data_IF_176338320518
#
_entry.id   IF_176338320518
#
_cell.length_a   1.000
_cell.length_b   1.000
_cell.length_c   1.000
_cell.angle_alpha   90.00
_cell.angle_beta   90.00
_cell.angle_gamma   90.00
#
_symmetry.space_group_name_H-M   'P 1'
#
loop_
_entity.id
_entity.type
_entity.pdbx_description
1 polymer ?
#
# COMPACT_ATOMS: atom_id res chain seq x y z
N UNK A 1 -26.56 11.03 -8.59
CA UNK A 1 -25.85 10.70 -9.90
C UNK A 1 -24.53 11.51 -9.87
N UNK A 2 -23.03 11.18 -9.93
CA UNK A 2 -21.74 11.81 -9.87
C UNK A 2 -21.71 12.68 -11.06
N UNK A 3 -22.11 12.98 -11.79
CA UNK A 3 -22.28 13.88 -13.30
C UNK A 3 -21.14 13.32 -13.99
N UNK A 4 -19.87 12.53 -14.02
CA UNK A 4 -18.50 11.93 -14.79
C UNK A 4 -19.10 10.67 -15.19
N UNK A 5 -17.96 10.53 -15.44
CA UNK A 5 -18.29 9.00 -15.94
C UNK A 5 -17.37 7.60 -15.28
N UNK A 6 -15.99 7.92 -14.23
CA UNK A 6 -15.93 7.10 -13.73
C UNK A 6 -15.30 7.89 -12.19
N UNK A 7 -15.19 7.06 -11.17
CA UNK A 7 -14.86 7.45 -9.69
C UNK A 7 -13.40 7.77 -10.00
N UNK A 8 -12.47 7.44 -11.35
CA UNK A 8 -11.12 8.23 -11.12
C UNK A 8 -11.23 9.71 -11.94
N UNK A 9 -12.16 10.09 -12.74
CA UNK A 9 -12.23 11.40 -13.14
C UNK A 9 -13.04 12.29 -11.54
N UNK A 10 -13.98 11.71 -10.75
CA UNK A 10 -14.22 12.46 -9.59
C UNK A 10 -12.72 12.49 -9.23
N UNK A 11 -11.82 11.57 -8.71
CA UNK A 11 -10.50 12.22 -7.57
C UNK A 11 -10.22 13.10 -8.69
N UNK A 12 -10.21 14.20 -9.62
CA UNK A 12 -9.13 15.04 -9.69
C UNK A 12 -10.45 16.42 -9.90
N UNK A 13 -11.59 16.31 -9.37
CA UNK A 13 -12.44 17.35 -9.39
C UNK A 13 -12.69 17.58 -7.97
N UNK A 14 -12.52 19.53 -7.82
CA UNK A 14 -13.28 19.95 -6.26
C UNK A 14 -13.78 18.58 -5.32
N UNK A 15 -15.36 18.61 -5.60
CA UNK A 15 -16.47 18.15 -5.41
C UNK A 15 -15.59 16.21 -5.18
N UNK A 16 -14.42 15.94 -5.56
CA UNK A 16 -13.94 14.40 -5.38
C UNK A 16 -13.45 14.11 -4.25
N UNK A 17 -13.24 15.41 -2.86
CA UNK A 17 -12.80 15.23 -1.95
C UNK A 17 -13.21 14.28 -1.06
N UNK A 18 -14.14 13.72 -0.75
CA UNK A 18 -14.69 12.46 0.27
C UNK A 18 -14.10 11.49 -0.36
N UNK A 19 -14.00 11.24 -1.99
CA UNK A 19 -13.38 9.68 -2.40
C UNK A 19 -11.71 9.75 -2.50
N UNK A 20 -11.61 11.10 -2.40
CA UNK A 20 -10.53 10.80 -1.80
C UNK A 20 -9.58 10.48 -0.49
N UNK A 21 -10.48 10.62 0.42
CA UNK A 21 -9.90 10.45 1.98
C UNK A 21 -10.23 9.28 2.03
N UNK A 22 -11.75 8.64 1.54
CA UNK A 22 -12.25 7.27 1.58
C UNK A 22 -11.19 6.38 1.47
N UNK A 23 -10.10 6.71 -0.09
CA UNK A 23 -9.19 5.94 -0.45
C UNK A 23 -7.99 6.04 -0.06
N UNK A 24 -7.99 6.64 0.90
CA UNK A 24 -6.29 7.41 1.52
C UNK A 24 -6.54 6.60 3.43
N UNK A 25 -8.26 6.43 3.39
CA UNK A 25 -8.50 5.97 4.65
C UNK A 25 -8.26 4.23 4.02
N UNK A 26 -8.21 3.81 3.01
CA UNK A 26 -8.53 2.38 2.86
C UNK A 26 -6.88 2.17 2.39
N UNK A 27 -6.20 2.89 1.85
CA UNK A 27 -4.73 2.64 1.04
C UNK A 27 -4.18 2.08 3.23
N UNK A 28 -4.04 3.41 3.64
CA UNK A 28 -3.61 3.34 5.19
C UNK A 28 -4.04 2.31 5.91
N UNK A 29 -4.73 1.82 5.83
CA UNK A 29 -5.83 0.91 6.95
C UNK A 29 -5.23 -0.65 6.43
N UNK A 30 -5.35 -0.85 4.40
CA UNK A 30 -4.97 -2.14 4.65
C UNK A 30 -3.42 -2.44 4.66
N UNK A 31 -2.32 -1.17 4.48
CA UNK A 31 -0.94 -1.73 5.08
C UNK A 31 -0.85 -1.94 5.96
N UNK A 32 -1.93 -1.22 7.26
CA UNK A 32 -1.34 -1.34 8.70
C UNK A 32 -1.98 -3.12 8.68
N UNK A 33 -3.20 -3.63 8.05
CA UNK A 33 -3.94 -4.71 8.39
C UNK A 33 -2.77 -5.81 7.49
N UNK A 34 -2.12 -5.41 6.69
CA UNK A 34 -0.86 -6.26 6.03
C UNK A 34 0.44 -6.35 7.35
N UNK A 35 0.82 -5.61 7.40
CA UNK A 35 1.77 -5.25 9.02
C UNK A 35 1.43 -5.93 9.50
N UNK A 36 0.36 -5.87 10.36
CA UNK A 36 -0.15 -6.52 11.48
C UNK A 36 -0.35 -8.02 11.26
N UNK A 37 -0.84 -8.66 10.62
CA UNK A 37 -0.80 -9.81 9.74
C UNK A 37 0.52 -10.62 10.13
N UNK A 38 1.62 -9.89 9.30
CA UNK A 38 3.17 -10.13 9.36
C UNK A 38 3.65 -10.32 11.04
N UNK A 39 3.28 -9.14 11.82
CA UNK A 39 3.94 -8.83 13.27
C UNK A 39 2.59 -9.70 13.88
N UNK A 40 1.65 -10.23 13.43
CA UNK A 40 0.88 -11.25 14.02
C UNK A 40 1.07 -13.05 14.63
N UNK A 41 2.22 -12.89 13.30
CA UNK A 41 2.79 -14.84 12.61
C UNK A 41 3.81 -14.56 13.90
N UNK A 42 3.23 -14.99 15.38
CA UNK A 42 4.03 -15.36 16.77
C UNK A 42 4.37 -17.13 16.55
N UNK A 43 4.28 -17.41 15.77
CA UNK A 43 5.16 -19.02 15.22
C UNK A 43 6.32 -18.87 15.16
N UNK A 44 7.06 -19.65 14.31
CA UNK A 44 8.57 -19.92 13.94
C UNK A 44 8.94 -18.51 13.19
N UNK A 45 10.18 -18.04 13.44
CA UNK A 45 10.60 -17.13 12.63
C UNK A 45 10.39 -17.60 10.35
N UNK A 46 10.36 -19.18 10.45
CA UNK A 46 9.99 -20.07 9.13
C UNK A 46 8.50 -19.61 8.77
N UNK A 47 7.97 -20.08 9.39
CA UNK A 47 6.61 -19.65 9.00
C UNK A 47 6.75 -18.17 9.10
N UNK A 48 6.81 -17.02 9.93
CA UNK A 48 6.89 -15.41 9.27
C UNK A 48 7.46 -15.29 8.22
N UNK A 49 8.99 -15.88 7.59
CA UNK A 49 9.75 -15.77 6.87
C UNK A 49 8.87 -16.62 5.50
N UNK A 50 8.04 -17.40 5.29
CA UNK A 50 6.95 -17.94 4.40
C UNK A 50 5.89 -17.36 4.40
N UNK A 51 5.32 -16.48 5.37
CA UNK A 51 4.03 -15.50 4.93
C UNK A 51 4.48 -14.04 4.25
N UNK A 52 5.87 -13.60 4.66
CA UNK A 52 7.21 -12.47 4.12
C UNK A 52 6.98 -12.72 2.45
N UNK A 53 7.49 -14.09 2.48
CA UNK A 53 7.44 -14.54 0.69
C UNK A 53 6.18 -14.38 -0.04
N UNK A 54 5.30 -15.40 0.89
CA UNK A 54 3.66 -14.92 0.29
C UNK A 54 3.00 -13.58 0.24
N UNK A 55 3.83 -12.49 0.77
CA UNK A 55 3.21 -11.11 0.90
C UNK A 55 4.03 -10.37 -0.54
N UNK A 56 5.46 -11.01 -0.42
CA UNK A 56 5.75 -10.29 -1.60
C UNK A 56 5.28 -11.14 -3.08
N UNK A 57 4.74 -12.23 -3.27
CA UNK A 57 4.41 -12.55 -4.25
C UNK A 57 2.78 -12.20 -4.23
N UNK A 58 2.09 -11.44 -3.46
CA UNK A 58 1.24 -11.00 -3.71
C UNK A 58 0.73 -9.59 -4.56
N UNK A 59 2.19 -8.98 -4.01
CA UNK A 59 2.48 -7.27 -4.33
C UNK A 59 3.15 -7.82 -6.15
N UNK A 60 3.72 -8.63 -6.05
CA UNK A 60 3.78 -9.19 -8.01
C UNK A 60 2.85 -9.61 -8.52
N UNK A 61 1.88 -10.65 -8.35
CA UNK A 61 0.64 -10.73 -8.75
C UNK A 61 -0.49 -9.06 -8.77
N UNK A 62 -0.74 -8.52 -7.97
CA UNK A 62 -1.05 -6.45 -7.95
C UNK A 62 -0.29 -6.38 -8.84
N UNK A 63 1.14 -6.60 -9.28
CA UNK A 63 1.62 -5.49 -10.01
C UNK A 63 1.02 -6.12 -11.76
N UNK A 64 1.78 -7.21 -11.61
CA UNK A 64 2.01 -7.69 -13.11
C UNK A 64 0.54 -8.66 -13.54
N UNK A 65 0.16 -9.10 -12.91
CA UNK A 65 -0.81 -9.90 -13.66
C UNK A 65 -2.13 -8.93 -13.47
N UNK A 66 -2.79 -8.32 -11.95
CA UNK A 66 -3.96 -7.59 -11.96
C UNK A 66 -4.00 -6.41 -12.52
N UNK A 67 -2.58 -5.99 -12.49
CA UNK A 67 -2.16 -4.10 -13.33
C UNK A 67 -3.21 -3.11 -12.23
N UNK A 68 -3.06 -3.66 -10.56
CA UNK A 68 -3.69 -2.64 -9.70
C UNK A 68 -2.42 -2.13 -8.74
N UNK A 69 -1.71 -1.04 -9.53
CA UNK A 69 -0.96 -0.62 -8.60
C UNK A 69 -1.33 0.57 -7.33
N UNK A 70 -2.66 0.61 -6.97
CA UNK A 70 -3.12 1.05 -5.93
C UNK A 70 -2.84 -0.03 -4.84
N UNK A 71 -3.52 -1.53 -4.73
CA UNK A 71 -3.33 -2.42 -4.06
C UNK A 71 -1.39 -3.09 -3.99
N UNK A 72 -0.99 -2.97 -4.63
CA UNK A 72 0.52 -2.80 -5.19
C UNK A 72 1.19 -2.01 -4.10
N UNK A 73 1.13 -0.57 -4.45
CA UNK A 73 1.48 0.57 -3.26
C UNK A 73 1.11 0.04 -1.99
N UNK A 74 0.31 -0.48 -1.66
CA UNK A 74 -0.46 -0.17 -0.09
C UNK A 74 0.43 -1.79 0.39
N UNK A 75 0.45 -3.20 -0.28
CA UNK A 75 1.46 -4.11 0.22
C UNK A 75 2.91 -3.72 0.22
N UNK A 76 3.60 -3.21 -0.68
CA UNK A 76 4.87 -2.32 -0.81
C UNK A 76 4.98 -1.55 0.77
N UNK A 77 4.21 -0.64 0.95
CA UNK A 77 4.65 0.64 1.80
C UNK A 77 4.08 -0.71 3.32
N UNK A 78 3.22 -1.42 3.39
CA UNK A 78 3.49 -2.19 4.55
C UNK A 78 4.53 -3.30 4.43
N UNK A 79 5.51 -3.75 3.24
CA UNK A 79 6.54 -4.13 3.46
C UNK A 79 7.93 -3.40 3.98
N UNK A 80 7.75 -1.90 3.77
CA UNK A 80 8.75 -0.62 3.93
C UNK A 80 8.61 -0.14 5.20
N UNK A 81 7.77 -0.41 6.20
CA UNK A 81 7.25 0.19 7.38
C UNK A 81 8.52 -0.27 8.30
N UNK A 82 8.56 0.51 9.33
CA UNK A 82 10.66 0.32 10.26
C UNK A 82 9.96 -0.64 10.54
N UNK A 83 8.80 -1.09 10.88
CA UNK A 83 8.86 -2.00 12.10
C UNK A 83 8.83 -3.71 11.71
N UNK A 84 8.62 -3.73 10.10
CA UNK A 84 8.52 -4.44 9.18
C UNK A 84 10.08 -5.03 8.43
N UNK A 85 10.62 -3.87 8.12
CA UNK A 85 11.76 -3.83 7.50
C UNK A 85 13.37 -3.88 8.49
N UNK A 86 13.05 -3.56 9.75
CA UNK A 86 13.89 -4.17 10.98
C UNK A 86 14.14 -5.85 11.49
N UNK A 87 13.32 -6.76 10.75
CA UNK A 87 12.85 -7.98 11.31
C UNK A 87 14.28 -9.05 10.35
N UNK A 88 15.36 -8.23 10.99
CA UNK A 88 16.50 -9.10 10.48
C UNK A 88 16.51 -10.35 9.95
N UNK A 89 16.02 -11.18 11.57
CA UNK A 89 15.92 -12.60 11.42
C UNK A 89 15.19 -13.31 10.84
N UNK A 90 13.81 -12.59 9.85
CA UNK A 90 12.52 -13.12 9.39
C UNK A 90 13.68 -12.73 7.95
N UNK A 91 13.83 -11.62 7.44
CA UNK A 91 14.61 -11.37 6.43
C UNK A 91 15.74 -11.92 6.00
N UNK A 92 16.54 -12.46 6.71
CA UNK A 92 17.59 -13.32 6.59
C UNK A 92 17.08 -14.83 6.08
N UNK A 93 16.18 -15.17 6.72
CA UNK A 93 15.32 -16.72 6.68
C UNK A 93 15.06 -16.53 5.64
N UNK A 94 14.28 -15.55 4.83
CA UNK A 94 13.61 -15.41 3.93
C UNK A 94 14.57 -15.02 2.74
N UNK A 95 15.55 -14.88 3.11
CA UNK A 95 17.09 -15.00 1.76
C UNK A 95 17.20 -16.56 1.90
N UNK A 96 17.59 -17.10 2.47
CA UNK A 96 17.87 -18.52 2.84
C UNK A 96 16.83 -19.31 2.22
N UNK A 97 15.57 -19.10 2.50
CA UNK A 97 14.56 -20.08 2.22
C UNK A 97 13.70 -19.56 0.83
N UNK A 98 13.57 -18.96 0.61
CA UNK A 98 13.26 -18.10 -0.35
C UNK A 98 13.60 -17.10 -1.40
N UNK A 99 15.19 -17.06 -1.71
CA UNK A 99 15.97 -16.65 -2.19
C UNK A 99 15.15 -16.29 -3.54
N UNK A 100 14.79 -16.60 -4.26
CA UNK A 100 13.88 -15.53 -5.42
C UNK A 100 12.95 -14.66 -5.33
N UNK A 101 12.02 -14.79 -4.16
CA UNK A 101 11.24 -13.84 -3.16
C UNK A 101 12.39 -12.89 -3.29
N UNK A 102 12.79 -12.92 -1.95
CA UNK A 102 13.92 -11.90 -1.87
C UNK A 102 14.50 -10.77 -3.00
N UNK A 103 15.40 -11.59 -3.53
CA UNK A 103 15.30 -11.15 -4.81
C UNK A 103 14.46 -10.21 -5.17
N UNK A 104 13.27 -10.92 -5.75
CA UNK A 104 12.12 -10.41 -6.67
C UNK A 104 11.87 -8.60 -5.89
N UNK A 105 11.91 -8.83 -4.54
CA UNK A 105 11.24 -7.37 -3.89
C UNK A 105 12.76 -6.86 -3.75
N UNK A 106 13.60 -7.13 -3.76
CA UNK A 106 14.99 -6.08 -3.79
C UNK A 106 15.65 -5.70 -5.16
N UNK A 107 15.18 -6.47 -6.22
CA UNK A 107 15.56 -6.11 -7.62
C UNK A 107 14.56 -5.56 -8.56
N UNK A 108 13.57 -5.65 -8.15
CA UNK A 108 12.25 -5.39 -9.03
C UNK A 108 10.97 -4.61 -8.11
N UNK A 109 10.91 -5.15 -7.02
CA UNK A 109 9.31 -4.31 -7.09
C UNK A 109 9.67 -3.65 -5.86
N UNK A 110 10.31 -2.84 -5.31
CA UNK A 110 11.40 -2.14 -4.16
C UNK A 110 11.80 -0.58 -5.92
N UNK A 111 12.44 -0.85 -6.63
CA UNK A 111 13.17 -0.20 -7.72
C UNK A 111 11.71 0.50 -8.54
N UNK A 112 10.72 -0.78 -8.68
CA UNK A 112 9.69 -0.35 -9.48
C UNK A 112 8.87 1.01 -8.75
N UNK A 113 8.16 0.68 -7.57
CA UNK A 113 7.84 1.42 -6.57
C UNK A 113 7.79 2.45 -6.49
N UNK A 114 9.59 2.54 -6.41
CA UNK A 114 10.49 4.00 -6.14
C UNK A 114 10.31 5.01 -7.19
N UNK A 115 10.45 4.19 -8.39
CA UNK A 115 10.03 4.95 -9.60
C UNK A 115 9.04 5.05 -9.93
N UNK A 116 7.63 4.81 -9.90
CA UNK A 116 6.14 5.14 -10.12
C UNK A 116 6.58 6.33 -8.65
N UNK A 117 6.71 6.44 -7.48
CA UNK A 117 6.73 7.49 -6.99
C UNK A 117 7.56 8.79 -7.20
N UNK A 118 8.57 8.72 -7.65
CA UNK A 118 9.24 9.42 -8.14
C UNK A 118 8.85 10.23 -9.99
N UNK A 119 7.84 9.57 -10.29
CA UNK A 119 7.09 10.03 -11.84
C UNK A 119 8.05 9.32 -12.86
N UNK A 120 9.32 8.44 -12.87
CA UNK A 120 9.74 7.73 -13.91
C UNK A 120 9.79 6.43 -14.38
N UNK A 121 8.29 5.78 -13.91
CA UNK A 121 8.00 5.10 -14.31
C UNK A 121 6.59 5.26 -15.81
N UNK A 122 6.89 4.46 -16.75
CA UNK A 122 5.65 5.15 -18.04
C UNK A 122 4.43 4.22 -17.65
N UNK A 123 3.63 5.08 -17.91
CA UNK A 123 1.92 4.54 -17.23
C UNK A 123 1.34 3.51 -18.74
N UNK A 124 1.76 2.11 -18.20
CA UNK A 124 1.69 1.07 -19.49
C UNK A 124 -0.17 0.95 -19.28
N UNK A 125 -0.91 1.63 -19.81
CA UNK A 125 -2.37 1.98 -19.66
C UNK A 125 -2.86 0.07 -20.37
N UNK A 126 -2.29 -0.35 -20.78
CA UNK A 126 -2.71 -1.59 -21.71
C UNK A 126 -3.35 -2.94 -20.63
N UNK A 127 -2.29 -2.85 -19.42
CA UNK A 127 -2.63 -3.81 -18.14
C UNK A 127 -3.02 -3.36 -17.11
N UNK A 128 -3.50 -1.89 -16.92
CA UNK A 128 -3.28 -1.53 -15.83
C UNK A 128 -5.06 -1.78 -15.54
N UNK A 129 -5.18 -1.73 -14.46
CA UNK A 129 -6.96 -2.02 -13.99
C UNK A 129 -7.16 -0.95 -12.98
N UNK A 130 -6.13 -0.19 -12.09
CA UNK A 130 -6.12 0.57 -10.75
C UNK A 130 -4.80 1.34 -11.08
N UNK A 131 -5.06 2.37 -11.39
CA UNK A 131 -3.23 3.40 -11.63
C UNK A 131 -3.25 3.67 -10.16
N UNK A 132 -1.33 4.12 -10.03
CA UNK A 132 -1.24 4.62 -8.99
C UNK A 132 -1.47 6.03 -8.81
N UNK A 133 -2.59 5.83 -7.95
CA UNK A 133 -3.38 7.24 -7.62
C UNK A 133 -2.93 8.26 -6.19
N UNK A 134 -2.03 7.32 -5.48
CA UNK A 134 -1.92 8.23 -4.16
C UNK A 134 -1.46 9.26 -4.07
N UNK A 135 -0.19 9.53 -4.90
CA UNK A 135 0.56 10.96 -5.12
C UNK A 135 -0.39 11.85 -4.80
N UNK A 136 -0.89 11.91 -6.07
CA UNK A 136 -1.72 12.93 -6.33
C UNK A 136 -3.39 12.83 -5.38
N UNK A 137 -3.84 11.41 -4.78
CA UNK A 137 -5.00 12.20 -3.47
C UNK A 137 -4.14 12.66 -2.63
N UNK A 138 -2.68 12.46 -2.10
CA UNK A 138 -1.91 13.17 -0.88
C UNK A 138 -1.82 14.80 -1.35
N UNK A 139 -1.43 14.83 -2.73
CA UNK A 139 -0.76 16.28 -3.28
C UNK A 139 -2.55 17.38 -2.74
N UNK A 140 -3.73 16.37 -3.27
CA UNK A 140 -4.75 17.53 -3.16
C UNK A 140 -5.44 17.86 -1.87
N UNK A 141 -5.04 16.48 -0.84
CA UNK A 141 -5.90 16.80 0.42
C UNK A 141 -4.72 16.79 1.40
N UNK A 142 -3.92 17.93 1.12
CA UNK A 142 -2.55 18.05 1.58
C UNK A 142 -2.82 18.61 3.49
N UNK A 143 -2.13 17.49 4.23
CA UNK A 143 -2.48 18.03 6.05
C UNK A 143 -2.89 16.04 6.32
N UNK A 144 -2.81 15.07 5.24
CA UNK A 144 -3.42 14.41 5.74
C UNK A 144 -2.18 13.05 5.78
N UNK A 145 -1.23 13.15 5.41
CA UNK A 145 0.38 12.56 6.00
C UNK A 145 0.13 11.61 6.97
N UNK A 146 0.24 10.32 6.83
CA UNK A 146 0.07 9.24 7.60
C UNK A 146 1.37 8.59 7.70
N UNK A 147 2.06 9.50 8.98
CA UNK A 147 3.82 9.05 8.88
C UNK A 147 4.76 9.50 8.54
N UNK A 148 5.86 9.73 9.75
CA UNK A 148 6.84 10.44 9.52
C UNK A 148 8.07 10.32 8.09
N UNK A 149 7.24 9.57 7.28
CA UNK A 149 8.06 9.52 6.26
C UNK A 149 7.72 10.90 5.01
N UNK A 150 9.10 11.15 4.73
CA UNK A 150 9.12 12.03 3.75
C UNK A 150 8.59 11.96 2.40
N UNK A 151 7.42 12.43 1.97
CA UNK A 151 6.96 12.18 0.60
C UNK A 151 7.80 12.29 -0.11
N UNK A 152 7.89 12.23 -1.77
CA UNK A 152 8.83 12.10 -2.69
C UNK A 152 8.58 13.93 -2.87
N UNK A 153 7.48 14.53 -3.32
CA UNK A 153 7.78 15.62 -3.68
C UNK A 153 8.13 16.81 -2.47
N UNK A 154 8.66 16.37 -1.07
CA UNK A 154 9.43 17.16 0.03
C UNK A 154 10.67 17.13 -0.43
N UNK A 155 11.16 16.44 -1.26
CA UNK A 155 12.65 17.28 -1.87
C UNK A 155 12.62 18.29 -2.42
N UNK A 156 13.47 19.47 -1.92
CA UNK A 156 13.93 20.83 -2.38
C UNK A 156 14.47 20.33 -3.82
N UNK A 157 15.00 19.38 -4.39
CA UNK A 157 15.68 19.81 -5.64
C UNK A 157 14.60 18.81 -7.03
N UNK A 158 13.86 18.01 -6.60
CA UNK A 158 13.08 17.56 -7.60
C UNK A 158 11.30 17.48 -7.42
N UNK A 159 10.88 17.90 -6.26
CA UNK A 159 9.79 18.49 -5.67
C UNK A 159 8.62 18.45 -6.75
N UNK A 160 9.34 19.66 -7.46
CA UNK A 160 8.49 20.88 -8.47
C UNK A 160 8.27 19.52 -9.21
N UNK A 161 9.41 18.99 -10.31
CA UNK A 161 9.23 18.03 -11.73
C UNK A 161 8.17 16.94 -10.94
N UNK A 162 8.32 15.94 -9.53
CA UNK A 162 7.78 15.32 -9.42
C UNK A 162 6.25 15.23 -9.31
N UNK A 163 5.89 16.89 -8.80
CA UNK A 163 4.25 17.14 -8.76
C UNK A 163 4.05 17.31 -9.87
N UNK A 164 4.77 18.12 -11.33
CA UNK A 164 4.40 18.76 -12.13
C UNK A 164 3.86 16.99 -12.88
N UNK A 165 4.75 15.88 -12.87
CA UNK A 165 4.45 14.63 -13.76
C UNK A 165 2.96 13.70 -12.89
N UNK A 166 3.04 13.99 -11.59
CA UNK A 166 2.13 13.41 -11.31
C UNK A 166 0.19 14.23 -11.52
N UNK A 167 0.56 15.27 -11.41
CA UNK A 167 -0.67 16.37 -12.05
C UNK A 167 -1.21 15.70 -13.39
N UNK A 168 0.00 15.48 -14.01
CA UNK A 168 -0.04 15.74 -15.41
C UNK A 168 -0.91 14.05 -15.62
N UNK A 169 -0.38 12.83 -14.84
CA UNK A 169 -0.71 11.56 -15.10
C UNK A 169 -2.13 11.67 -14.51
N UNK A 170 -2.54 12.32 -13.59
CA UNK A 170 -4.02 12.63 -12.96
C UNK A 170 -4.90 12.57 -13.86
N UNK A 171 -4.60 13.78 -14.55
CA UNK A 171 -5.31 14.14 -16.53
C UNK A 171 -5.66 13.19 -17.25
N UNK A 172 -5.01 12.62 -17.44
CA UNK A 172 -4.29 10.79 -18.05
C UNK A 172 -5.08 9.94 -17.71
N UNK A 173 -5.28 9.77 -16.34
CA UNK A 173 -5.98 8.74 -15.63
C UNK A 173 -7.34 9.20 -15.74
N UNK A 174 -7.55 10.34 -15.35
CA UNK A 174 -8.95 10.87 -15.43
C UNK A 174 -10.15 10.58 -17.00
N UNK A 175 -9.04 11.29 -17.83
CA UNK A 175 -9.43 10.91 -19.22
C UNK A 175 -9.47 9.30 -19.81
N UNK A 176 -9.08 8.45 -19.13
CA UNK A 176 -8.86 7.00 -19.33
C UNK A 176 -9.45 6.00 -18.57
N UNK A 177 -10.55 6.61 -17.72
CA UNK A 177 -11.62 5.76 -16.96
C UNK A 177 -11.84 4.33 -17.65
N UNK A 178 -12.32 4.38 -18.91
CA UNK A 178 -12.90 3.33 -19.78
C UNK A 178 -12.55 2.39 -19.79
N UNK A 179 -10.73 2.68 -20.06
CA UNK A 179 -10.20 1.75 -20.16
C UNK A 179 -9.51 0.78 -19.06
N UNK A 180 -9.26 1.42 -18.20
CA UNK A 180 -8.95 0.56 -16.77
C UNK A 180 -10.15 -0.41 -16.38
N UNK A 181 -11.38 0.33 -16.38
CA UNK A 181 -12.56 -0.51 -16.54
C UNK A 181 -12.92 -1.79 -17.27
N UNK A 182 -12.50 -1.42 -18.72
CA UNK A 182 -12.88 -2.61 -19.06
C UNK A 182 -11.17 -3.75 -19.30
N UNK A 183 -10.31 -3.05 -18.82
CA UNK A 183 -8.78 -4.08 -18.25
C UNK A 183 -9.70 -4.85 -17.10
N UNK A 184 -10.29 -4.30 -16.12
CA UNK A 184 -10.79 -4.69 -14.99
C UNK A 184 -12.03 -5.63 -15.03
N UNK A 185 -13.15 -5.52 -16.02
CA UNK A 185 -14.34 -6.55 -16.58
C UNK A 185 -13.53 -7.85 -17.29
N UNK A 186 -12.24 -7.47 -18.20
CA UNK A 186 -11.50 -8.94 -18.58
C UNK A 186 -10.72 -9.24 -17.67
N UNK A 187 -10.34 -8.94 -16.75
CA UNK A 187 -8.96 -9.69 -16.00
C UNK A 187 -10.42 -10.63 -14.68
N UNK A 188 -10.91 -9.51 -14.58
CA UNK A 188 -12.11 -10.45 -13.40
C UNK A 188 -13.06 -10.98 -14.06
N UNK A 189 -13.34 -11.37 -15.27
CA UNK A 189 -14.07 -11.87 -16.29
C UNK A 189 -14.15 -14.03 -15.75
N UNK A 190 -15.55 -14.29 -14.60
CA UNK A 190 -15.39 -15.82 -14.60
C UNK A 190 -15.24 -15.63 -13.07
N UNK A 191 -14.38 -14.33 -12.50
CA UNK A 191 -14.08 -14.54 -10.99
C UNK A 191 -14.55 -15.34 -9.91
N UNK A 192 -14.91 -15.96 -9.35
CA UNK A 192 -16.06 -16.38 -8.12
C UNK A 192 -15.27 -16.06 -7.07
N UNK A 193 -15.74 -14.62 -6.39
CA UNK A 193 -16.05 -14.33 -4.91
C UNK A 193 -16.24 -15.01 -3.65
N UNK A 194 -15.31 -15.31 -3.04
CA UNK A 194 -15.60 -15.87 -1.73
C UNK A 194 -15.97 -14.54 -0.80
N UNK A 195 -17.40 -14.87 -0.27
CA UNK A 195 -17.69 -14.16 0.70
C UNK A 195 -16.67 -13.45 1.81
N UNK A 196 -16.60 -14.57 2.75
CA UNK A 196 -15.46 -14.64 3.76
C UNK A 196 -13.61 -13.52 3.16
N UNK A 197 -13.52 -13.77 2.21
CA UNK A 197 -12.89 -13.17 1.54
C UNK A 197 -12.62 -11.71 1.14
N UNK A 198 -13.85 -11.71 0.68
CA UNK A 198 -14.46 -10.31 0.40
C UNK A 198 -14.39 -9.24 1.53
N UNK A 199 -15.32 -9.77 2.74
CA UNK A 199 -15.48 -9.27 4.07
C UNK A 199 -14.33 -8.70 4.33
N UNK A 200 -13.32 -9.56 4.80
CA UNK A 200 -11.73 -9.33 4.63
C UNK A 200 -10.73 -8.03 4.32
N UNK A 201 -11.39 -7.59 2.76
CA UNK A 201 -11.16 -6.72 2.20
C UNK A 201 -11.68 -5.42 2.42
N UNK A 202 -12.82 -5.10 2.77
CA UNK A 202 -13.59 -4.03 3.19
C UNK A 202 -13.05 -2.90 4.51
N UNK A 203 -12.84 -1.95 3.67
CA UNK A 203 -12.34 -1.13 4.81
C UNK A 203 -12.96 -1.06 6.15
N UNK A 204 -14.37 -1.03 6.18
CA UNK A 204 -14.79 -0.70 7.49
C UNK A 204 -14.59 -1.78 8.78
N UNK A 205 -14.33 -3.29 7.37
CA UNK A 205 -13.40 -4.75 8.20
C UNK A 205 -12.61 -4.51 9.02
N UNK A 206 -12.06 -4.12 8.20
CA UNK A 206 -10.49 -3.81 8.75
C UNK A 206 -10.40 -2.97 9.89
N UNK A 207 -10.57 -1.78 9.51
CA UNK A 207 -10.65 -0.81 10.42
C UNK A 207 -11.82 -1.59 11.83
N UNK A 208 -12.94 -1.97 12.17
CA UNK A 208 -13.32 -2.76 13.06
C UNK A 208 -12.31 -3.60 13.65
N UNK A 209 -11.75 -4.30 12.83
CA UNK A 209 -10.91 -5.40 13.19
C UNK A 209 -9.35 -5.11 14.18
N UNK A 210 -8.83 -4.01 13.42
CA UNK A 210 -7.81 -3.27 13.83
C UNK A 210 -8.36 -1.81 14.93
N UNK A 211 -8.97 -1.50 14.99
CA UNK A 211 -9.96 -0.72 16.49
C UNK A 211 -10.79 -0.81 17.14
N UNK A 212 -11.47 -1.82 16.56
CA UNK A 212 -12.71 -2.57 17.71
C UNK A 212 -13.91 -0.98 17.08
N UNK A 213 -15.27 -1.38 17.77
CA UNK A 213 -16.03 -0.95 17.16
C UNK A 213 -16.01 0.42 17.84
N UNK A 214 -15.74 0.93 18.57
CA UNK A 214 -15.13 2.09 19.24
C UNK A 214 -14.24 3.00 19.05
N UNK A 215 -13.23 2.60 19.16
CA UNK A 215 -11.86 2.95 18.37
C UNK A 215 -11.99 3.41 17.12
N UNK A 216 -12.16 2.57 15.99
CA UNK A 216 -12.59 3.08 14.59
C UNK A 216 -13.43 4.53 14.55
N UNK A 217 -14.50 4.57 15.30
CA UNK A 217 -14.80 6.10 15.06
C UNK A 217 -14.03 7.24 15.61
N UNK A 218 -12.79 6.77 16.14
CA UNK A 218 -11.75 8.00 16.43
C UNK A 218 -11.15 8.17 15.32
N UNK A 219 -10.36 9.76 15.27
CA UNK A 219 -9.79 10.48 14.57
C UNK A 219 -8.64 9.88 13.97
N UNK A 220 -9.03 9.75 12.65
CA UNK A 220 -7.68 9.00 11.86
C UNK A 220 -5.89 9.27 12.16
N UNK A 221 -5.55 9.77 12.15
CA UNK A 221 -4.42 10.39 13.34
C UNK A 221 -4.28 9.61 14.00
N UNK A 222 -4.75 9.87 15.34
CA UNK A 222 -4.76 8.70 16.81
C UNK A 222 -5.22 7.54 15.98
N UNK A 223 -5.87 7.29 15.46
CA UNK A 223 -5.75 5.90 15.15
C UNK A 223 -4.59 5.59 14.65
N UNK A 224 -4.25 6.11 13.53
CA UNK A 224 -2.81 5.34 13.28
C UNK A 224 -1.36 5.99 14.03
N UNK A 225 -1.48 6.92 14.71
CA UNK A 225 -0.45 7.12 15.69
C UNK A 225 -0.69 5.75 16.93
N UNK A 226 -1.50 5.41 17.01
CA UNK A 226 -1.61 4.28 18.58
C UNK A 226 -1.31 2.94 17.74
N UNK A 227 -1.79 3.10 16.40
CA UNK A 227 -1.37 1.54 15.97
C UNK A 227 0.65 1.76 15.28
N UNK A 228 1.41 2.87 15.15
CA UNK A 228 2.35 2.99 15.14
C UNK A 228 3.17 2.24 16.34
N UNK A 229 2.54 2.75 17.74
CA UNK A 229 3.45 2.02 19.11
C UNK A 229 2.77 0.69 18.95
N UNK A 230 1.72 0.10 18.22
CA UNK A 230 1.59 -1.38 18.63
C UNK A 230 2.00 -1.86 17.88
N UNK A 231 2.31 -1.54 16.70
CA UNK A 231 3.34 -2.16 15.63
C UNK A 231 4.77 -2.39 15.77
N UNK A 232 5.26 -1.33 16.90
CA UNK A 232 6.50 -1.13 16.93
C UNK A 232 6.28 -2.17 18.70
N UNK A 233 5.78 -1.97 19.70
CA UNK A 233 5.35 -2.96 20.31
C UNK A 233 6.00 -4.96 20.16
N UNK A 234 4.65 -5.00 18.81
CA UNK A 234 5.23 -6.59 17.91
C UNK A 234 6.32 -6.60 17.59
N UNK A 235 6.48 -5.47 17.01
CA UNK A 235 7.74 -6.05 16.07
C UNK A 235 9.03 -6.34 17.10
N UNK A 236 9.13 -5.83 18.63
CA UNK A 236 10.30 -5.65 19.34
C UNK A 236 10.21 -7.08 19.87
N UNK A 237 9.06 -7.74 20.20
CA UNK A 237 8.17 -8.67 20.83
C UNK A 237 8.74 -9.77 20.09
N UNK A 238 9.00 -10.09 18.92
CA UNK A 238 9.01 -10.66 17.71
C UNK A 238 10.83 -11.12 17.79
N UNK A 239 11.28 -9.76 17.17
CA UNK A 239 12.39 -9.38 17.28
C UNK A 239 13.56 -8.13 18.29
N UNK A 240 13.90 -8.74 19.45
CA UNK A 240 14.56 -7.68 20.29
C UNK A 240 15.12 -6.81 19.90
N UNK A 241 15.89 -5.91 20.02
CA UNK A 241 17.06 -4.98 19.99
C UNK A 241 17.98 -5.73 20.41
N UNK A 242 19.09 -5.70 19.76
CA UNK A 242 20.43 -6.58 19.83
C UNK A 242 20.90 -5.12 20.99
N UNK A 243 21.31 -6.11 22.39
CA UNK A 243 22.19 -5.25 23.13
C UNK A 243 23.24 -4.54 22.26
N UNK A 244 23.84 -3.61 22.46
CA UNK A 244 25.68 -3.67 22.22
C UNK A 244 26.14 -3.67 23.37
N UNK A 245 25.46 -4.16 24.32
CA UNK A 245 26.45 -4.66 25.71
C UNK A 245 27.50 -5.67 25.86
N UNK A 246 27.48 -6.74 24.62
CA UNK A 246 27.90 -8.04 24.40
C UNK A 246 28.69 -8.06 23.25
N UNK A 247 29.16 -6.94 22.98
CA UNK A 247 30.48 -7.16 22.06
C UNK A 247 31.64 -5.70 22.64
#
# INVERSE_FOLDING_TARGET
>A
MMGVSSGLELLTLPHGHQLRLDLLERFYTMSIMMAVDLLGCTGSTEERAALLHKTIQLAAELKSNLGNMFGFAAVMRALELPQISRLEQTWVTLRQRHTEGAILYEKKLKPFMKNMNDGKESNALANTTLPHIIPVLSLLERGMAVGDALEPWESAEVGVDVVMYHLEAARTIAHHGGIYRTNSETKLQGFQERAEIHDIFQTEFQMRLLWGSRGSEGSQSERYEKFDKVLTALSYKLEPAVRHSEL
#
